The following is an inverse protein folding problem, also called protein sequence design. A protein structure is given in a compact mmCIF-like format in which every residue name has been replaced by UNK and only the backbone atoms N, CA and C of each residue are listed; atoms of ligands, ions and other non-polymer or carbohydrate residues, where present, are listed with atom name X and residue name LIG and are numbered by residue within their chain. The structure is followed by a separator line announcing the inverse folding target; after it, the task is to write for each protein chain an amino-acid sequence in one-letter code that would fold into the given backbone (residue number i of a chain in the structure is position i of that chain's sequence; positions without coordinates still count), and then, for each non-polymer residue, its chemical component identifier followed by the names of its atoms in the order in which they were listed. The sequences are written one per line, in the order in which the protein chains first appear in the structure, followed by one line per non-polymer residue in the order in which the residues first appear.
data_IF_770025834932
#
_entry.id   IF_770025834932
#
_cell.length_a   1.000
_cell.length_b   1.000
_cell.length_c   1.000
_cell.angle_alpha   90.00
_cell.angle_beta   90.00
_cell.angle_gamma   90.00
#
_symmetry.space_group_name_H-M   'P 1'
#
loop_
_entity.id
_entity.type
_entity.pdbx_description
1 polymer ?
#
# COMPACT_ATOMS: atom_id res chain seq x y z
N UNK A 1 21.36 -3.53 2.68
CA UNK A 1 21.09 -2.42 2.05
C UNK A 1 19.54 -1.89 1.48
N UNK A 2 18.84 -2.15 1.57
CA UNK A 2 17.27 -1.73 1.00
C UNK A 2 17.59 -0.84 0.06
N UNK A 3 17.83 -1.09 -1.70
CA UNK A 3 17.52 -0.42 -2.69
C UNK A 3 16.02 0.26 -2.94
N UNK A 4 15.26 0.99 -1.82
CA UNK A 4 14.23 1.20 -2.20
C UNK A 4 13.93 2.10 -3.27
N UNK A 5 13.70 1.26 -4.75
CA UNK A 5 14.13 1.43 -5.91
C UNK A 5 13.14 3.09 -6.08
N UNK A 6 13.44 3.99 -5.66
CA UNK A 6 12.51 5.54 -6.24
C UNK A 6 12.18 5.65 -7.34
N UNK A 7 11.14 4.65 -7.53
CA UNK A 7 9.92 5.37 -8.16
C UNK A 7 9.22 6.11 -7.71
N UNK A 8 9.77 7.34 -7.67
CA UNK A 8 9.07 8.52 -7.29
C UNK A 8 8.27 9.19 -8.27
N UNK A 9 6.90 9.72 -8.59
CA UNK A 9 6.63 10.00 -9.87
C UNK A 9 6.77 11.79 -8.99
N UNK A 10 6.87 11.86 -8.49
CA UNK A 10 7.32 13.37 -8.25
C UNK A 10 9.25 14.06 -7.48
N UNK A 11 9.72 13.16 -7.74
CA UNK A 11 11.07 13.30 -7.45
C UNK A 11 11.97 13.48 -6.15
N UNK A 12 11.23 13.49 -5.07
CA UNK A 12 11.27 13.93 -3.51
C UNK A 12 12.09 12.57 -3.41
N UNK A 13 13.16 13.17 -2.24
CA UNK A 13 14.16 12.91 -1.27
C UNK A 13 13.69 12.10 -0.06
N UNK A 14 13.93 11.18 -0.03
CA UNK A 14 14.00 10.50 1.60
C UNK A 14 13.84 12.13 2.62
N UNK A 15 15.02 12.78 2.50
CA UNK A 15 15.38 13.98 3.62
C UNK A 15 14.19 15.08 2.94
N UNK A 16 13.87 15.17 2.04
CA UNK A 16 12.74 16.42 1.82
C UNK A 16 11.35 15.57 2.35
N UNK A 17 11.16 14.55 2.67
CA UNK A 17 9.60 13.92 3.58
C UNK A 17 10.18 14.23 4.58
N UNK A 18 11.34 13.65 5.14
CA UNK A 18 11.67 13.94 6.35
C UNK A 18 11.81 14.97 7.07
N UNK A 19 12.29 16.18 6.16
CA UNK A 19 12.61 17.66 6.47
C UNK A 19 11.14 18.98 7.08
N UNK A 20 10.35 17.70 6.48
CA UNK A 20 8.79 18.78 5.97
C UNK A 20 8.09 18.49 7.09
N UNK A 21 6.99 19.26 7.88
CA UNK A 21 5.99 18.72 8.69
C UNK A 21 4.86 18.71 8.12
N UNK A 22 5.20 17.65 6.99
CA UNK A 22 3.71 16.72 6.25
C UNK A 22 3.66 15.61 6.98
N UNK A 23 2.22 15.76 6.75
CA UNK A 23 1.27 14.72 7.09
C UNK A 23 1.78 13.09 6.22
N UNK A 24 2.43 12.25 6.69
CA UNK A 24 2.49 11.25 5.76
C UNK A 24 1.28 9.92 6.10
N UNK A 25 1.22 9.78 5.27
CA UNK A 25 -0.18 8.50 5.56
C UNK A 25 0.76 7.16 4.48
N UNK A 26 1.06 6.32 4.88
CA UNK A 26 1.38 4.79 4.25
C UNK A 26 0.31 4.08 4.20
N UNK A 27 0.46 3.37 2.92
CA UNK A 27 -0.97 2.28 2.43
C UNK A 27 -0.46 1.30 1.27
N UNK A 28 -0.51 0.17 1.68
CA UNK A 28 0.36 -1.13 0.44
C UNK A 28 -0.91 -1.77 0.31
N UNK A 29 -0.51 -2.17 -0.93
CA UNK A 29 -0.86 -3.36 -1.25
C UNK A 29 -0.22 -4.61 -3.03
N UNK A 30 -0.80 -5.63 -3.00
CA UNK A 30 -0.68 -6.26 -4.44
C UNK A 30 -0.88 -5.30 -5.68
N UNK A 31 -2.15 -5.18 -5.57
CA UNK A 31 -2.70 -4.28 -6.59
C UNK A 31 -2.59 -5.17 -8.13
N UNK A 32 -3.03 -6.16 -7.74
CA UNK A 32 -3.21 -6.89 -9.10
C UNK A 32 -4.20 -6.56 -10.24
N UNK A 33 -5.59 -6.23 -9.82
CA UNK A 33 -6.48 -6.00 -10.09
C UNK A 33 -6.71 -4.86 -9.61
N UNK A 34 -6.84 -3.50 -9.86
CA UNK A 34 -7.64 -2.43 -9.83
C UNK A 34 -9.03 -2.60 -9.45
N UNK A 35 -9.61 -2.18 -8.46
CA UNK A 35 -11.04 -2.17 -8.46
C UNK A 35 -11.64 -1.22 -7.47
N UNK A 36 -13.05 -0.72 -7.58
CA UNK A 36 -13.32 0.26 -6.63
C UNK A 36 -12.88 0.38 -4.77
N UNK A 37 -12.83 -1.25 -4.26
CA UNK A 37 -12.21 -0.94 -3.06
C UNK A 37 -10.66 -0.22 -3.11
N UNK A 38 -9.98 -0.93 -3.84
CA UNK A 38 -8.50 0.34 -3.89
C UNK A 38 -8.82 1.46 -4.13
N UNK A 39 -9.82 1.67 -4.87
CA UNK A 39 -9.27 3.24 -5.23
C UNK A 39 -10.60 3.77 -3.67
N UNK A 40 -11.40 3.50 -3.29
CA UNK A 40 -12.09 3.78 -2.03
C UNK A 40 -11.06 4.17 -0.77
N UNK A 41 -9.83 2.85 -0.94
CA UNK A 41 -9.12 3.04 0.29
C UNK A 41 -7.93 3.81 -0.07
N UNK A 42 -7.79 4.08 -1.11
CA UNK A 42 -6.64 5.17 -1.89
C UNK A 42 -7.29 6.53 -1.48
N UNK A 43 -8.45 7.15 -1.86
CA UNK A 43 -9.29 7.89 -2.02
C UNK A 43 -8.95 8.73 -0.42
N UNK A 44 -9.69 7.53 0.58
CA UNK A 44 -9.75 7.79 2.14
C UNK A 44 -8.25 7.99 2.73
N UNK A 45 -7.27 7.48 2.30
CA UNK A 45 -5.96 7.52 2.85
C UNK A 45 -5.13 8.98 2.52
N UNK A 46 -5.30 9.41 1.27
CA UNK A 46 -4.96 10.99 1.01
C UNK A 46 -6.31 11.38 1.24
N UNK A 47 -7.03 11.53 1.44
CA UNK A 47 -8.03 12.56 2.44
C UNK A 47 -7.68 12.99 3.98
N UNK A 48 -7.01 12.01 4.59
CA UNK A 48 -6.07 11.45 5.77
C UNK A 48 -5.04 12.43 5.53
N UNK A 49 -4.13 12.06 4.34
CA UNK A 49 -3.25 13.13 4.57
C UNK A 49 -3.48 14.61 4.77
N UNK A 50 -4.66 14.53 3.70
CA UNK A 50 -4.84 16.29 3.55
C UNK A 50 -3.83 16.70 2.49
N UNK A 51 -4.28 18.09 1.97
CA UNK A 51 -3.93 18.79 1.35
C UNK A 51 -2.44 19.21 1.29
N UNK A 52 -1.77 19.18 1.98
CA UNK A 52 -0.36 19.49 2.55
C UNK A 52 0.04 18.32 3.05
N UNK A 53 -0.42 16.99 2.94
CA UNK A 53 0.18 15.85 3.02
C UNK A 53 0.55 14.88 1.59
N UNK A 54 0.64 13.57 1.94
CA UNK A 54 1.65 13.08 1.41
C UNK A 54 1.52 11.04 1.57
N UNK A 55 0.47 11.14 0.46
CA UNK A 55 0.22 9.00 0.18
C UNK A 55 1.74 8.67 -0.44
N UNK A 56 1.70 8.09 0.35
CA UNK A 56 3.34 7.02 -0.10
C UNK A 56 2.55 5.14 -0.69
N UNK A 57 1.80 4.95 -1.62
CA UNK A 57 2.01 3.64 -1.60
C UNK A 57 2.88 2.70 -1.38
N UNK A 58 3.20 1.35 -0.85
CA UNK A 58 3.96 0.48 -1.08
C UNK A 58 3.20 -1.08 -1.99
N UNK A 59 3.73 -0.97 -2.95
CA UNK A 59 3.60 -2.61 -4.13
C UNK A 59 4.55 -3.89 -3.74
N UNK A 60 3.50 -4.47 -2.95
CA UNK A 60 3.95 -5.87 -2.95
C UNK A 60 5.16 -6.66 -3.39
N UNK A 61 6.16 -6.93 -3.28
CA UNK A 61 7.12 -7.99 -4.53
C UNK A 61 5.94 -8.94 -4.58
N UNK A 62 6.90 -9.46 -6.15
CA UNK A 62 6.48 -10.54 -6.79
C UNK A 62 6.55 -12.23 -5.51
N UNK A 63 7.80 -12.06 -5.03
CA UNK A 63 8.40 -12.76 -4.33
C UNK A 63 7.75 -13.31 -2.94
N UNK A 64 7.14 -12.16 -2.55
CA UNK A 64 6.62 -11.61 -1.26
C UNK A 64 5.26 -12.48 -1.64
N UNK A 65 4.38 -12.14 -2.37
CA UNK A 65 2.86 -12.83 -2.87
C UNK A 65 3.12 -13.98 -3.10
N UNK A 66 4.15 -14.54 -3.73
CA UNK A 66 4.10 -16.23 -3.71
C UNK A 66 4.19 -16.89 -2.74
N UNK A 67 5.06 -16.67 -2.31
CA UNK A 67 5.35 -17.00 -0.67
C UNK A 67 4.02 -16.75 0.23
N UNK A 68 3.44 -15.95 0.50
CA UNK A 68 2.29 -15.68 0.93
C UNK A 68 0.89 -16.45 0.42
N UNK A 69 0.58 -16.34 -1.08
CA UNK A 69 -0.37 -16.94 -1.43
C UNK A 69 -0.54 -18.27 -2.52
N UNK A 70 0.94 -18.55 -2.47
CA UNK A 70 1.21 -19.45 -3.53
C UNK A 70 1.11 -19.63 -4.49
N UNK A 71 0.70 -18.51 -5.20
CA UNK A 71 0.99 -18.06 -6.62
C UNK A 71 1.15 -16.72 -7.07
N UNK A 72 1.86 -16.18 -7.75
CA UNK A 72 2.41 -14.74 -8.31
C UNK A 72 1.15 -14.46 -8.65
N UNK A 73 0.97 -13.44 -8.78
CA UNK A 73 0.61 -11.69 -9.06
C UNK A 73 0.29 -12.11 -10.63
N UNK A 74 -0.92 -11.61 -11.35
CA UNK A 74 -1.18 -11.82 -12.83
C UNK A 74 -0.38 -10.83 -13.19
N UNK A 75 -0.14 -9.49 -13.37
CA UNK A 75 0.36 -8.31 -13.87
C UNK A 75 1.86 -8.23 -12.75
N UNK A 76 3.25 -8.11 -13.29
CA UNK A 76 4.41 -8.07 -12.84
C UNK A 76 4.32 -6.69 -12.17
N UNK A 77 5.88 -6.90 -10.95
CA UNK A 77 6.12 -6.01 -10.18
C UNK A 77 5.74 -4.28 -10.51
N UNK A 78 6.62 -4.32 -11.89
CA UNK A 78 6.94 -3.40 -12.39
C UNK A 78 5.59 -2.97 -13.21
N UNK A 79 4.26 -3.49 -13.59
CA UNK A 79 3.22 -2.90 -13.95
C UNK A 79 2.55 -2.77 -12.98
N UNK A 80 2.77 -3.36 -11.98
CA UNK A 80 2.08 -2.75 -10.50
C UNK A 80 2.44 -1.27 -10.01
N UNK A 81 3.58 -1.00 -9.84
CA UNK A 81 4.25 0.37 -9.74
C UNK A 81 3.64 0.91 -10.51
N UNK A 82 3.57 0.75 -12.08
CA UNK A 82 3.02 2.11 -12.69
C UNK A 82 1.45 2.27 -13.02
N UNK A 83 0.15 1.38 -12.59
CA UNK A 83 -0.88 1.71 -12.37
C UNK A 83 -1.06 1.74 -11.13
N UNK A 84 0.13 1.75 -10.03
CA UNK A 84 -0.21 2.55 -8.68
C UNK A 84 0.15 4.09 -8.85
N UNK A 85 0.88 4.39 -9.34
CA UNK A 85 1.66 5.61 -9.70
C UNK A 85 0.77 6.39 -10.54
N UNK A 86 -0.09 5.97 -11.49
CA UNK A 86 -1.28 6.33 -12.50
C UNK A 86 -2.27 7.13 -11.73
N UNK A 87 -2.57 6.49 -10.48
CA UNK A 87 -4.02 6.77 -9.38
C UNK A 87 -3.75 8.38 -9.17
N UNK A 88 -4.66 8.84 -9.19
CA UNK A 88 -4.33 10.48 -8.79
C UNK A 88 -4.50 10.87 -7.40
N UNK A 89 -5.11 9.75 -6.60
CA UNK A 89 -5.02 10.19 -5.18
C UNK A 89 -3.33 9.68 -4.41
N UNK A 90 -2.64 8.77 -5.30
CA UNK A 90 -0.85 8.46 -4.80
C UNK A 90 0.06 9.55 -5.11
N UNK A 91 0.41 10.03 -3.95
CA UNK A 91 1.69 11.05 -4.63
C UNK A 91 3.13 10.26 -4.72
N UNK A 92 3.30 8.86 -3.68
CA UNK A 92 4.45 8.58 -3.97
C UNK A 92 4.09 6.79 -4.11
N UNK A 93 4.98 6.11 -5.00
CA UNK A 93 5.00 4.40 -5.03
C UNK A 93 6.41 4.11 -4.61
N UNK A 94 6.50 3.29 -3.68
CA UNK A 94 7.62 2.29 -3.20
C UNK A 94 7.36 1.03 -3.29
N UNK A 95 8.70 0.75 -3.90
CA UNK A 95 8.52 -1.30 -4.00
C UNK A 95 8.00 -1.67 -2.17
N UNK A 96 7.29 -2.70 -1.55
CA UNK A 96 7.55 -3.22 -0.56
C UNK A 96 8.06 -4.76 -0.67
N UNK A 97 9.36 -5.06 -0.27
CA UNK A 97 9.87 -6.40 -0.18
C UNK A 97 9.06 -7.20 0.61
N UNK A 98 8.45 -7.05 1.64
CA UNK A 98 8.10 -8.07 2.36
C UNK A 98 6.36 -7.85 2.51
N UNK A 99 5.88 -9.05 2.22
CA UNK A 99 4.08 -9.46 2.87
C UNK A 99 3.82 -8.08 3.52
N UNK A 100 4.22 -7.61 4.69
CA UNK A 100 4.05 -6.93 5.94
C UNK A 100 4.61 -5.56 5.52
N UNK A 101 4.30 -4.96 6.25
CA UNK A 101 4.86 -3.09 5.55
C UNK A 101 5.68 -2.62 6.80
N UNK A 102 6.43 -3.38 7.38
CA UNK A 102 7.19 -3.06 8.92
C UNK A 102 8.30 -2.21 8.18
N UNK A 103 9.01 -3.22 7.46
CA UNK A 103 10.42 -2.78 7.02
C UNK A 103 10.08 -1.20 6.51
N UNK A 104 8.93 -0.98 5.51
CA UNK A 104 9.04 0.62 5.19
C UNK A 104 8.56 1.47 6.09
N UNK A 105 7.57 0.84 6.94
CA UNK A 105 6.92 1.69 8.09
C UNK A 105 8.29 2.39 8.73
N UNK A 106 9.46 1.57 9.18
CA UNK A 106 10.56 1.88 9.70
C UNK A 106 11.52 2.79 8.82
N UNK A 107 11.68 2.59 7.53
CA UNK A 107 11.95 3.47 7.33
C UNK A 107 11.50 4.58 7.00
N UNK A 108 10.43 4.79 6.45
CA UNK A 108 9.37 6.06 5.91
C UNK A 108 9.25 7.18 7.06
N UNK A 109 8.95 6.09 8.31
CA UNK A 109 8.14 6.62 9.50
C UNK A 109 7.44 7.74 9.40
N UNK A 110 5.97 6.88 8.46
CA UNK A 110 4.57 7.90 8.67
C UNK A 110 3.88 7.82 9.95
N UNK A 111 3.33 9.46 9.57
CA UNK A 111 2.45 9.75 10.85
C UNK A 111 1.25 8.85 11.04
N UNK A 112 0.80 7.93 9.84
CA UNK A 112 -0.33 7.03 9.39
C UNK A 112 -0.14 6.41 8.75
N UNK A 113 -0.46 4.69 9.38
CA UNK A 113 -0.56 3.72 8.44
C UNK A 113 -1.62 3.48 8.30
N UNK A 114 -2.28 3.04 6.84
CA UNK A 114 -4.03 2.21 6.98
C UNK A 114 -3.18 0.95 7.04
N UNK A 115 -4.20 0.42 7.61
CA UNK A 115 -4.88 -0.94 7.58
C UNK A 115 -6.07 -1.16 7.11
N UNK A 116 -6.87 -2.23 6.96
CA UNK A 116 -8.14 -2.84 6.49
C UNK A 116 -8.29 -3.98 7.64
N UNK A 117 -9.59 -4.12 7.76
CA UNK A 117 -10.35 -4.79 9.07
C UNK A 117 -10.27 -6.36 8.18
N UNK A 118 -10.11 -6.42 6.87
CA UNK A 118 -9.93 -8.03 6.27
C UNK A 118 -8.10 -7.86 6.97
N UNK A 119 -7.24 -7.94 7.07
CA UNK A 119 -5.75 -8.14 7.47
C UNK A 119 -5.76 -8.83 8.74
N UNK A 120 -4.92 -9.55 8.62
CA UNK A 120 -4.87 -10.20 10.07
C UNK A 120 -4.64 -9.37 11.14
N UNK A 121 -5.62 -10.22 12.32
CA UNK A 121 -5.21 -9.20 13.66
C UNK A 121 -4.31 -8.43 14.32
N UNK A 122 -3.28 -9.98 14.00
CA UNK A 122 -2.02 -9.75 14.86
C UNK A 122 -1.06 -9.08 13.95
N UNK A 123 -1.09 -9.25 12.50
CA UNK A 123 -0.77 -8.06 11.59
C UNK A 123 -0.42 -6.67 12.29
N UNK A 124 -2.12 -6.37 12.07
CA UNK A 124 -2.23 -4.79 12.87
C UNK A 124 -1.96 -4.71 14.12
N UNK A 125 -2.13 -6.02 15.14
CA UNK A 125 -1.48 -5.44 16.51
C UNK A 125 -0.08 -4.76 16.31
N UNK A 126 0.60 -5.71 15.61
CA UNK A 126 1.96 -5.42 15.60
C UNK A 126 2.42 -4.14 15.12
N UNK A 127 1.34 -3.82 13.68
CA UNK A 127 1.65 -2.57 13.24
C UNK A 127 1.42 -1.24 14.05
N UNK A 128 0.20 -1.47 14.92
CA UNK A 128 -0.02 -0.07 16.22
C UNK A 128 1.52 -0.38 17.06
N UNK A 129 1.37 -1.35 17.68
CA UNK A 129 2.72 -1.30 18.03
C UNK A 129 4.13 -1.03 17.74
N UNK A 130 4.54 -1.17 16.10
CA UNK A 130 5.35 -0.29 15.98
C UNK A 130 5.17 1.24 15.45
N UNK A 131 4.10 1.52 15.02
CA UNK A 131 3.51 3.12 15.13
C UNK A 131 3.60 3.39 16.22
N UNK A 132 3.05 3.24 17.16
CA UNK A 132 3.28 3.90 18.40
C UNK A 132 5.06 3.90 18.75
N UNK A 133 5.51 3.55 18.53
CA UNK A 133 6.86 3.46 18.61
C UNK A 133 7.59 4.43 17.75
N UNK A 134 7.14 4.69 16.62
CA UNK A 134 7.68 5.65 15.92
C UNK A 134 6.75 7.33 16.16
N UNK A 135 5.92 6.93 17.29
CA UNK A 135 4.77 8.30 17.25
C UNK A 135 3.73 8.61 16.15
N UNK A 136 3.61 7.82 15.76
CA UNK A 136 2.57 7.54 14.62
C UNK A 136 1.54 6.79 14.91
N UNK A 137 0.38 6.84 14.37
CA UNK A 137 -0.58 5.34 14.63
C UNK A 137 -1.40 4.63 13.36
N UNK A 138 -2.12 3.86 13.83
CA UNK A 138 -2.31 2.71 12.44
C UNK A 138 -3.73 3.38 12.53
N UNK A 139 -4.77 3.30 11.37
CA UNK A 139 -5.70 3.62 10.96
C UNK A 139 -6.97 2.51 9.95
N UNK A 140 -7.68 1.86 10.75
CA UNK A 140 -8.33 0.63 10.42
C UNK A 140 -9.36 1.15 9.24
N UNK A 141 -9.69 0.99 8.31
CA UNK A 141 -10.49 1.01 7.06
C UNK A 141 -11.44 -0.53 6.85
N UNK A 142 -12.98 -0.02 7.25
CA UNK A 142 -13.58 -1.22 6.52
C UNK A 142 -13.62 -1.69 5.36
N UNK A 143 -13.04 -3.60 5.08
CA UNK A 143 -13.13 -4.09 4.02
C UNK A 143 -14.52 -3.72 3.12
N UNK A 144 -14.12 -3.41 2.11
CA UNK A 144 -15.10 -3.23 0.63
C UNK A 144 -15.82 -4.73 0.35
N UNK A 145 -16.88 -5.35 0.80
CA UNK A 145 -16.99 -6.78 0.58
C UNK A 145 -17.53 -6.75 -0.82
N UNK A 146 -18.23 -5.85 -1.38
CA UNK A 146 -18.88 -6.11 -3.29
C UNK A 146 -17.98 -6.12 -3.87
N UNK A 147 -16.48 -6.30 -4.03
CA UNK A 147 -15.90 -6.75 -5.28
C UNK A 147 -14.49 -6.69 -4.44
N UNK A 148 -13.65 -7.48 -5.22
CA UNK A 148 -12.22 -8.09 -4.70
C UNK A 148 -11.76 -8.76 -6.21
N UNK A 149 -10.05 -8.61 -6.32
CA UNK A 149 -9.36 -9.31 -7.30
C UNK A 149 -9.85 -10.59 -7.53
N UNK A 150 -9.85 -11.43 -6.24
CA UNK A 150 -10.43 -12.55 -6.36
C UNK A 150 -11.77 -13.21 -7.24
N UNK A 151 -12.60 -12.45 -7.14
CA UNK A 151 -14.12 -12.30 -7.43
C UNK A 151 -13.84 -11.39 -8.53
N UNK A 152 -12.78 -10.81 -8.95
CA UNK A 152 -12.94 -10.84 -10.92
C UNK A 152 -12.32 -12.01 -11.45
N UNK A 153 -11.36 -11.96 -10.79
CA UNK A 153 -10.59 -13.44 -11.42
C UNK A 153 -11.55 -14.32 -11.45
N UNK A 154 -12.08 -14.83 -10.89
CA UNK A 154 -13.53 -16.08 -10.46
C UNK A 154 -14.18 -15.61 -11.61
N UNK A 155 -15.39 -14.64 -11.62
CA UNK A 155 -16.41 -14.08 -12.86
C UNK A 155 -15.28 -14.51 -14.41
N UNK A 156 -14.63 -13.83 -14.56
CA UNK A 156 -13.57 -14.12 -15.47
C UNK A 156 -13.38 -15.56 -16.01
N UNK A 157 -13.17 -16.12 -14.87
CA UNK A 157 -13.01 -17.97 -15.45
C UNK A 157 -14.10 -18.69 -16.11
N UNK A 158 -15.51 -18.32 -15.09
CA UNK A 158 -17.01 -18.51 -15.56
C UNK A 158 -17.23 -18.22 -17.37
N UNK A 159 -16.56 -16.94 -17.62
CA UNK A 159 -16.92 -16.75 -18.89
C UNK A 159 -15.69 -17.30 -20.18
N UNK A 160 -15.34 -17.76 -19.62
CA UNK A 160 -14.43 -18.98 -20.31
C UNK A 160 -14.57 -20.09 -20.94
N UNK A 161 -15.32 -20.69 -20.49
CA UNK A 161 -15.98 -22.27 -20.86
C UNK A 161 -17.09 -21.86 -21.15
#
# INVERSE_FOLDING_TARGET
MSNISEHSNLGWSKKELKASNMNIVYSYFVLDIVHRGHLMMLKNSKAIAGPDGRLIVGIVSDEAVLAKKGKSPLLSFSERIELAGSIKYVDLVVGQRDYTPYENVRHISPNVLMESDSHDAGQIKEGQKLMNELGGRVIVMPYFHEQSSTLIKEKLSIVQK
#
